data_IF_980686957956
#
_entry.id   IF_980686957956
#
_cell.length_a   1.000
_cell.length_b   1.000
_cell.length_c   1.000
_cell.angle_alpha   90.00
_cell.angle_beta   90.00
_cell.angle_gamma   90.00
#
_symmetry.space_group_name_H-M   'P 1'
#
loop_
_entity.id
_entity.type
_entity.pdbx_description
1 polymer ?
#
# COMPACT_ATOMS: atom_id res chain seq x y z
N UNK A 1 35.19 -24.21 4.39
CA UNK A 1 34.67 -22.94 3.84
C UNK A 1 33.29 -22.50 2.75
N UNK A 2 32.46 -22.14 3.05
CA UNK A 2 31.04 -22.35 2.45
C UNK A 2 31.24 -20.99 1.67
N UNK A 3 31.10 -20.76 0.57
CA UNK A 3 31.13 -20.35 -0.13
C UNK A 3 29.46 -19.33 0.03
N UNK A 4 29.71 -18.42 0.21
CA UNK A 4 28.11 -17.45 -0.12
C UNK A 4 27.68 -17.70 -1.51
N UNK A 5 26.62 -18.01 -1.78
CA UNK A 5 26.66 -17.59 -3.20
C UNK A 5 26.22 -15.82 -2.82
N UNK A 6 26.14 -15.19 -3.27
CA UNK A 6 25.51 -13.33 -3.25
C UNK A 6 24.53 -13.47 -4.84
N UNK A 7 23.35 -13.79 -4.49
CA UNK A 7 22.88 -13.59 -5.64
C UNK A 7 22.53 -12.17 -5.90
N UNK A 8 23.08 -11.68 -7.12
CA UNK A 8 22.90 -10.57 -7.23
C UNK A 8 21.45 -10.52 -8.01
N UNK A 9 20.52 -9.61 -7.57
CA UNK A 9 19.43 -9.77 -8.27
C UNK A 9 19.68 -8.45 -9.63
N UNK A 10 19.66 -9.54 -10.49
CA UNK A 10 19.76 -8.71 -12.08
C UNK A 10 18.79 -7.42 -11.76
N UNK A 11 19.19 -6.07 -11.93
CA UNK A 11 18.36 -5.09 -12.50
C UNK A 11 17.78 -5.42 -14.08
N UNK A 12 16.42 -5.74 -14.03
CA UNK A 12 16.03 -6.18 -15.33
C UNK A 12 15.54 -3.92 -15.65
N UNK A 13 16.19 -3.67 -16.62
CA UNK A 13 17.16 -2.86 -17.10
C UNK A 13 14.72 -1.94 -17.85
N UNK A 14 14.80 -1.22 -17.36
CA UNK A 14 13.92 0.62 -17.72
C UNK A 14 12.60 0.22 -18.45
N UNK A 15 12.19 -0.79 -17.52
CA UNK A 15 10.72 -0.43 -17.64
C UNK A 15 10.43 0.71 -16.96
N UNK A 16 9.26 1.75 -16.98
CA UNK A 16 8.90 3.20 -16.60
C UNK A 16 8.31 2.16 -15.50
N UNK A 17 8.49 2.46 -13.91
CA UNK A 17 8.00 2.14 -13.01
C UNK A 17 6.49 2.97 -12.83
N UNK A 18 5.58 2.45 -13.08
CA UNK A 18 3.75 3.23 -13.38
C UNK A 18 3.67 3.94 -11.92
N UNK A 19 3.17 5.46 -11.92
CA UNK A 19 3.76 6.29 -11.17
C UNK A 19 2.50 5.71 -9.59
N UNK A 20 2.66 6.19 -8.42
CA UNK A 20 2.19 4.91 -7.32
C UNK A 20 0.93 5.78 -7.32
N UNK A 21 0.60 6.84 -7.51
CA UNK A 21 -0.45 7.59 -7.24
C UNK A 21 -1.42 7.31 -9.01
N UNK A 22 -1.12 7.08 -10.18
CA UNK A 22 -1.37 6.50 -11.24
C UNK A 22 -3.33 6.25 -10.95
N UNK A 23 -3.58 5.14 -10.27
CA UNK A 23 -5.14 4.91 -9.67
C UNK A 23 -5.51 6.35 -9.46
N UNK A 24 -5.11 7.16 -8.75
CA UNK A 24 -5.82 8.40 -7.89
C UNK A 24 -6.17 9.44 -9.32
N UNK A 25 -5.14 9.54 -9.90
CA UNK A 25 -5.10 10.43 -11.57
C UNK A 25 -6.14 10.09 -11.81
N UNK A 26 -6.05 8.55 -12.56
CA UNK A 26 -7.08 8.25 -14.01
C UNK A 26 -8.24 8.02 -12.80
N UNK A 27 -8.69 8.09 -11.71
CA UNK A 27 -10.36 8.55 -11.12
C UNK A 27 -10.24 9.90 -10.99
N UNK A 28 -9.39 11.04 -11.05
CA UNK A 28 -9.96 12.45 -10.90
C UNK A 28 -10.07 12.74 -12.62
N UNK A 29 -9.65 11.93 -13.67
CA UNK A 29 -10.39 12.31 -15.15
C UNK A 29 -11.06 11.59 -15.56
N UNK A 30 -11.91 10.67 -14.84
CA UNK A 30 -12.63 9.97 -14.71
C UNK A 30 -14.34 10.66 -14.10
N UNK A 31 -13.50 11.40 -13.17
CA UNK A 31 -15.00 12.75 -12.64
C UNK A 31 -14.76 13.76 -13.02
N UNK A 32 -13.79 14.16 -14.36
CA UNK A 32 -13.20 15.47 -14.63
C UNK A 32 -13.29 16.14 -13.30
N UNK A 33 -12.01 16.39 -12.53
CA UNK A 33 -11.93 16.90 -11.10
C UNK A 33 -10.82 17.24 -11.28
N UNK A 34 -10.26 18.40 -10.99
CA UNK A 34 -8.94 19.35 -10.76
C UNK A 34 -8.48 19.18 -9.41
N UNK A 35 -7.30 19.69 -9.13
CA UNK A 35 -6.14 19.48 -8.02
C UNK A 35 -7.03 20.31 -7.04
N UNK A 36 -7.61 21.22 -7.41
CA UNK A 36 -8.19 22.26 -6.59
C UNK A 36 -9.94 21.65 -6.19
N UNK A 37 -10.26 20.89 -7.06
CA UNK A 37 -11.71 20.27 -6.45
C UNK A 37 -11.41 18.98 -5.56
N UNK A 38 -10.07 18.19 -5.83
CA UNK A 38 -9.68 17.62 -4.52
C UNK A 38 -9.73 18.58 -3.19
N UNK A 39 -8.73 19.23 -3.00
CA UNK A 39 -8.28 20.48 -1.97
C UNK A 39 -9.65 20.85 -1.33
N UNK A 40 -10.68 21.49 -2.18
CA UNK A 40 -11.64 21.22 -1.47
C UNK A 40 -12.48 20.47 -0.78
N UNK A 41 -12.69 19.15 -1.46
CA UNK A 41 -13.10 17.86 -0.21
C UNK A 41 -12.56 17.58 0.62
N UNK A 42 -10.98 17.41 0.84
CA UNK A 42 -10.31 17.30 1.87
C UNK A 42 -9.81 18.40 2.34
N UNK A 43 -10.26 19.79 2.29
CA UNK A 43 -9.80 20.65 3.23
C UNK A 43 -8.12 21.15 2.97
N UNK A 44 -7.68 20.70 1.77
CA UNK A 44 -6.04 21.07 2.29
C UNK A 44 -5.82 22.41 0.75
N UNK A 45 -5.05 22.78 0.47
CA UNK A 45 -4.24 23.87 -0.72
C UNK A 45 -4.22 23.10 -1.85
N UNK A 46 -4.57 23.73 -3.12
CA UNK A 46 -4.37 22.79 -4.59
C UNK A 46 -2.74 22.90 -4.53
N UNK A 47 -1.85 23.90 -4.20
CA UNK A 47 -1.19 23.47 -4.44
C UNK A 47 -0.23 22.06 -3.66
N UNK A 48 -0.67 22.10 -1.94
CA UNK A 48 -0.75 20.49 -1.42
C UNK A 48 -1.19 19.70 -2.32
N UNK A 49 -2.13 19.40 -3.24
CA UNK A 49 -2.63 18.27 -4.00
C UNK A 49 -1.40 18.29 -5.44
N UNK A 50 -1.08 19.68 -5.71
CA UNK A 50 -0.04 19.20 -6.63
C UNK A 50 1.32 18.51 -6.91
N UNK A 51 1.83 18.92 -5.23
CA UNK A 51 2.47 18.22 -4.58
C UNK A 51 2.44 16.49 -4.44
N UNK A 52 1.49 16.11 -4.27
CA UNK A 52 1.51 14.76 -4.12
C UNK A 52 2.01 14.02 -5.41
N UNK A 53 1.13 14.60 -6.61
CA UNK A 53 1.83 14.08 -8.03
C UNK A 53 2.91 14.49 -8.67
N UNK A 54 3.51 15.73 -7.65
CA UNK A 54 5.13 15.79 -7.92
C UNK A 54 5.84 14.64 -7.22
N UNK A 55 5.64 14.22 -6.56
CA UNK A 55 6.42 13.71 -5.20
C UNK A 55 6.10 12.03 -5.68
N UNK A 56 4.84 11.85 -6.55
CA UNK A 56 4.11 10.31 -6.20
C UNK A 56 3.79 9.67 -4.90
N UNK A 57 3.52 10.55 -4.12
CA UNK A 57 2.68 9.96 -2.61
C UNK A 57 2.00 11.16 -1.67
N UNK A 58 1.14 10.36 -1.30
CA UNK A 58 -0.06 11.10 -0.01
C UNK A 58 -0.48 10.15 0.86
N UNK A 59 -0.94 10.76 2.13
CA UNK A 59 -1.37 9.83 2.99
C UNK A 59 -2.54 8.84 2.03
N UNK A 60 -3.05 7.58 2.45
CA UNK A 60 -4.06 6.84 2.02
C UNK A 60 -5.29 7.31 2.71
N UNK A 61 -5.34 8.34 4.23
CA UNK A 61 -6.97 8.63 4.48
C UNK A 61 -7.40 9.48 3.47
N UNK A 62 -6.52 10.34 2.84
CA UNK A 62 -6.66 11.40 1.88
C UNK A 62 -7.49 10.77 0.18
N UNK A 63 -6.75 9.95 -0.05
CA UNK A 63 -7.00 9.03 -1.31
C UNK A 63 -8.59 8.69 -1.14
N UNK A 64 -9.01 7.85 0.08
CA UNK A 64 -10.11 7.34 0.51
C UNK A 64 -11.03 8.66 1.02
N UNK A 65 -10.94 9.81 1.52
CA UNK A 65 -11.54 10.56 1.51
C UNK A 65 -12.54 10.98 0.63
N UNK A 66 -11.41 11.18 -0.58
CA UNK A 66 -11.98 11.99 -2.10
C UNK A 66 -12.42 11.03 -2.53
N UNK A 67 -12.46 9.79 -2.84
CA UNK A 67 -13.26 9.05 -3.68
C UNK A 67 -14.35 8.33 -3.35
N UNK A 68 -14.67 8.69 -1.54
CA UNK A 68 -15.64 8.50 -0.91
C UNK A 68 -16.52 9.51 -1.21
N UNK A 69 -16.33 10.81 -1.37
CA UNK A 69 -17.06 11.94 -1.48
C UNK A 69 -17.17 11.91 -2.63
N UNK A 70 -17.13 11.32 -3.88
CA UNK A 70 -17.53 10.82 -5.29
C UNK A 70 -18.71 10.03 -5.34
N UNK A 71 -18.54 9.19 -3.61
CA UNK A 71 -19.65 7.53 -4.24
C UNK A 71 -19.09 6.61 -4.47
N UNK A 72 -17.55 6.72 -4.63
CA UNK A 72 -16.93 5.28 -4.96
C UNK A 72 -16.35 5.02 -3.22
N UNK A 73 -16.05 3.37 -3.45
CA UNK A 73 -14.94 2.78 -2.61
C UNK A 73 -13.73 2.35 -2.84
N UNK A 74 -12.77 2.86 -2.01
CA UNK A 74 -11.59 2.38 -2.49
C UNK A 74 -10.37 0.85 -1.70
N UNK A 75 -10.58 0.06 -2.44
CA UNK A 75 -10.03 -1.72 -2.28
C UNK A 75 -8.40 -1.78 -2.53
N UNK A 76 -7.93 -1.70 -1.62
CA UNK A 76 -6.19 -1.92 -1.54
C UNK A 76 -6.09 -3.37 -1.21
N UNK A 77 -5.24 -4.40 -1.72
CA UNK A 77 -4.79 -5.96 -1.72
C UNK A 77 -3.48 -5.71 -1.56
N UNK A 78 -2.55 -6.47 -1.05
CA UNK A 78 -1.59 -7.30 -1.50
C UNK A 78 -1.52 -8.47 -1.76
N UNK A 79 -1.34 -8.98 -2.46
CA UNK A 79 -1.38 -10.59 -3.13
C UNK A 79 0.27 -10.65 -3.31
N UNK A 80 0.51 -12.11 -3.25
CA UNK A 80 1.88 -12.67 -3.02
C UNK A 80 1.58 -13.18 -4.84
N UNK A 81 2.61 -12.93 -5.25
CA UNK A 81 3.47 -13.75 -6.66
C UNK A 81 3.60 -15.05 -6.51
N UNK A 82 3.00 -15.96 -6.04
CA UNK A 82 3.17 -17.50 -5.62
C UNK A 82 2.63 -18.44 -6.87
N UNK A 83 4.06 -18.10 -7.86
CA UNK A 83 3.70 -18.93 -8.62
C UNK A 83 4.12 -20.42 -8.15
N UNK A 84 3.49 -21.53 -7.62
CA UNK A 84 3.79 -22.71 -7.40
C UNK A 84 3.54 -23.67 -8.63
N UNK A 85 5.04 -24.13 -9.08
CA UNK A 85 5.47 -25.35 -9.86
C UNK A 85 3.91 -26.26 -10.37
N UNK A 86 2.92 -26.77 -9.71
CA UNK A 86 2.01 -27.99 -9.80
C UNK A 86 0.63 -27.11 -9.67
N UNK A 87 0.43 -25.52 -10.07
CA UNK A 87 -1.16 -24.96 -9.84
C UNK A 87 -1.97 -25.28 -8.25
N UNK A 88 -1.46 -25.71 -7.28
CA UNK A 88 -2.02 -26.10 -6.43
C UNK A 88 -1.76 -24.79 -4.83
N UNK A 89 -2.68 -23.78 -5.01
CA UNK A 89 -2.64 -22.54 -3.70
C UNK A 89 -2.53 -23.59 -2.64
N UNK A 90 -1.97 -23.77 -1.90
CA UNK A 90 -1.88 -24.26 -0.70
C UNK A 90 -2.08 -22.90 0.49
N UNK A 91 -3.37 -22.07 0.55
CA UNK A 91 -3.49 -21.48 1.85
C UNK A 91 -3.51 -21.52 3.55
N UNK A 92 -1.73 -21.69 3.64
CA UNK A 92 -1.50 -21.77 4.94
C UNK A 92 -2.21 -20.81 5.78
N UNK A 93 -3.07 -20.75 6.09
CA UNK A 93 -4.17 -20.01 7.42
C UNK A 93 -3.23 -19.88 8.71
N UNK A 94 -2.39 -19.22 8.70
CA UNK A 94 -1.11 -19.12 9.95
C UNK A 94 -2.45 -18.28 10.33
N UNK A 95 -2.80 -18.32 11.72
CA UNK A 95 -4.04 -17.76 12.54
C UNK A 95 -2.83 -17.24 13.35
N UNK A 96 -2.11 -15.89 13.28
CA UNK A 96 -1.91 -14.85 13.98
C UNK A 96 -2.72 -14.16 15.44
N UNK A 97 -1.82 -14.69 16.65
CA UNK A 97 -2.57 -14.49 18.07
C UNK A 97 -2.66 -13.10 17.70
N UNK A 98 -1.64 -12.22 17.36
CA UNK A 98 -1.61 -10.85 17.27
C UNK A 98 -2.35 -9.99 16.68
N UNK A 99 -3.27 -10.44 15.36
CA UNK A 99 -4.21 -9.99 14.66
C UNK A 99 -5.83 -9.62 15.74
N UNK A 100 -5.40 -10.41 16.69
CA UNK A 100 -6.81 -10.40 17.69
C UNK A 100 -6.69 -8.82 18.67
N UNK A 101 -5.69 -8.38 18.96
CA UNK A 101 -5.61 -7.16 19.25
C UNK A 101 -6.04 -6.15 18.45
N UNK A 102 -5.59 -5.60 17.73
CA UNK A 102 -5.57 -4.55 16.51
C UNK A 102 -7.12 -4.26 15.72
N UNK A 103 -8.20 -4.71 16.82
CA UNK A 103 -9.69 -4.74 16.03
C UNK A 103 -10.00 -3.09 15.95
N UNK A 104 -9.09 -2.14 16.13
CA UNK A 104 -9.46 -0.77 15.36
C UNK A 104 -9.42 -0.38 13.87
N UNK A 105 -8.02 -0.76 13.68
CA UNK A 105 -7.67 -0.56 12.21
C UNK A 105 -8.49 -1.19 11.23
N UNK A 106 -9.02 -0.03 10.11
CA UNK A 106 -9.86 -0.61 8.84
C UNK A 106 -8.57 -0.19 7.83
N UNK A 107 -8.41 0.55 7.21
CA UNK A 107 -7.84 1.45 6.21
C UNK A 107 -6.86 0.69 5.85
N UNK A 108 -5.53 0.10 6.92
CA UNK A 108 -4.65 -0.50 6.62
C UNK A 108 -4.44 -1.89 7.36
N UNK A 109 -5.54 -2.67 7.19
CA UNK A 109 -5.75 -4.19 7.97
C UNK A 109 -5.51 -4.73 6.46
N UNK A 110 -5.42 -4.07 5.45
CA UNK A 110 -5.04 -5.59 3.94
C UNK A 110 -3.41 -5.83 4.33
N UNK A 111 -3.11 -4.39 4.58
CA UNK A 111 -1.30 -4.35 4.94
C UNK A 111 -1.09 -5.59 6.19
N UNK A 112 -1.82 -5.26 7.61
CA UNK A 112 -1.51 -6.02 8.87
C UNK A 112 -1.33 -7.73 8.05
N UNK A 113 -2.79 -7.79 7.00
CA UNK A 113 -3.44 -9.36 6.70
C UNK A 113 -2.59 -9.59 6.00
N UNK A 114 -1.41 -9.31 4.98
CA UNK A 114 -0.84 -9.74 4.12
C UNK A 114 0.65 -9.77 4.97
N UNK A 115 1.01 -9.14 5.67
CA UNK A 115 2.56 -8.76 6.41
C UNK A 115 2.25 -10.57 7.58
N UNK A 116 0.94 -10.36 8.21
CA UNK A 116 0.79 -11.29 8.99
C UNK A 116 0.90 -13.13 8.28
N UNK A 117 0.36 -12.72 7.18
CA UNK A 117 0.04 -14.24 6.42
C UNK A 117 2.12 -14.46 5.55
N UNK A 118 2.67 -13.75 5.67
CA UNK A 118 3.60 -14.49 5.54
C UNK A 118 4.92 -14.34 6.73
N UNK A 119 4.23 -14.35 8.11
CA UNK A 119 5.01 -14.33 9.31
C UNK A 119 5.84 -12.93 9.54
N UNK A 120 5.80 -12.20 8.72
CA UNK A 120 6.53 -10.56 8.71
C UNK A 120 5.61 -9.60 9.59
N UNK A 121 6.78 -9.65 11.05
CA UNK A 121 6.32 -8.37 11.81
C UNK A 121 6.50 -7.46 11.66
N UNK A 122 6.18 -6.37 12.37
CA UNK A 122 6.22 -4.71 12.23
C UNK A 122 7.42 -4.47 12.51
N UNK A 123 8.32 -5.19 13.63
CA UNK A 123 9.92 -4.92 13.47
C UNK A 123 10.42 -5.59 12.56
N UNK A 124 10.35 -6.31 11.51
CA UNK A 124 11.01 -6.29 10.53
C UNK A 124 10.66 -5.78 9.32
N UNK A 125 9.86 -5.12 9.09
CA UNK A 125 9.44 -4.15 8.34
C UNK A 125 10.03 -2.87 8.89
N UNK A 126 10.32 -2.51 10.01
CA UNK A 126 10.70 -1.35 10.03
C UNK A 126 12.54 -1.22 10.35
N UNK A 127 12.89 -2.70 10.58
CA UNK A 127 14.39 -2.82 10.32
C UNK A 127 14.60 -2.58 8.66
N UNK A 128 13.85 -3.56 8.02
CA UNK A 128 13.99 -3.42 6.16
C UNK A 128 13.95 -2.45 5.46
N UNK A 129 12.91 -1.47 6.28
CA UNK A 129 12.86 -0.04 5.64
C UNK A 129 13.85 1.16 5.98
N UNK A 130 14.58 0.50 6.91
CA UNK A 130 15.27 2.06 7.70
C UNK A 130 14.57 2.54 8.69
N UNK A 131 13.68 2.18 9.54
CA UNK A 131 12.83 2.87 10.38
C UNK A 131 12.87 2.92 11.53
N UNK A 132 12.14 3.72 12.85
CA UNK A 132 11.94 3.40 14.11
C UNK A 132 10.78 2.45 14.16
N UNK A 133 10.94 0.72 15.17
CA UNK A 133 9.65 0.40 15.05
C UNK A 133 8.56 1.26 16.24
N UNK A 134 8.45 2.37 16.58
CA UNK A 134 7.21 3.07 16.38
C UNK A 134 6.70 3.62 15.53
N UNK A 135 7.44 3.69 14.48
CA UNK A 135 6.68 5.31 13.19
C UNK A 135 6.23 3.68 12.57
N UNK A 136 6.59 2.53 12.59
CA UNK A 136 5.94 1.14 11.62
C UNK A 136 4.40 0.79 12.63
N UNK A 137 4.67 0.72 13.87
CA UNK A 137 3.35 0.91 14.83
C UNK A 137 2.53 1.74 14.89
N UNK A 138 3.12 2.80 14.39
CA UNK A 138 2.01 4.23 14.33
C UNK A 138 1.34 4.42 13.12
N UNK A 139 1.37 4.08 11.89
CA UNK A 139 0.84 3.63 11.08
C UNK A 139 -0.38 2.73 11.12
N UNK A 140 -0.79 1.51 12.31
CA UNK A 140 -2.08 0.85 12.67
C UNK A 140 -2.70 1.51 13.84
N UNK A 141 -2.28 2.23 14.73
CA UNK A 141 -2.59 2.98 15.51
C UNK A 141 -3.25 4.59 15.20
N UNK A 142 -3.02 5.08 14.17
CA UNK A 142 -3.86 6.03 13.61
C UNK A 142 -4.47 5.41 12.51
N UNK A 143 -4.13 4.30 11.89
CA UNK A 143 -5.25 3.79 10.63
C UNK A 143 -5.02 4.50 9.52
N UNK A 144 -3.51 4.80 9.18
CA UNK A 144 -3.04 5.76 8.10
C UNK A 144 -1.97 5.45 8.01
N UNK A 145 -1.29 5.48 6.23
CA UNK A 145 -0.25 4.77 5.74
C UNK A 145 0.09 5.96 4.70
N UNK A 146 1.36 6.45 4.30
CA UNK A 146 1.58 7.11 2.62
C UNK A 146 1.73 5.87 2.30
N UNK A 147 1.33 6.27 0.42
CA UNK A 147 1.06 5.31 -0.58
C UNK A 147 2.27 4.67 -0.55
N UNK A 148 3.60 5.59 -0.65
CA UNK A 148 4.68 5.31 -0.86
C UNK A 148 5.41 4.19 0.14
N UNK A 149 4.78 4.19 1.13
CA UNK A 149 5.59 2.38 2.06
C UNK A 149 4.57 1.20 1.47
N UNK A 150 3.23 1.63 1.43
CA UNK A 150 2.88 0.19 0.69
C UNK A 150 3.36 -0.42 -0.52
N UNK A 151 3.66 0.42 -1.63
CA UNK A 151 4.70 0.10 -2.82
C UNK A 151 5.75 0.07 -2.36
N UNK A 152 6.92 0.49 -1.57
CA UNK A 152 7.85 -0.02 -0.50
C UNK A 152 7.96 -1.04 -0.10
N UNK A 153 6.93 -1.54 0.86
CA UNK A 153 6.99 -3.02 1.69
C UNK A 153 6.45 -4.09 -0.04
N UNK A 154 5.69 -3.51 -0.59
CA UNK A 154 5.22 -4.63 -2.16
C UNK A 154 6.42 -5.08 -2.08
N UNK A 155 7.39 -4.49 -2.93
CA UNK A 155 8.68 -4.75 -3.72
C UNK A 155 9.86 -5.38 -2.63
N UNK A 156 9.88 -5.16 -1.74
CA UNK A 156 10.32 -5.28 -0.67
C UNK A 156 10.40 -7.31 -0.02
N UNK A 157 9.29 -7.16 -0.30
CA UNK A 157 8.70 -8.43 0.17
C UNK A 157 7.67 -9.64 -1.18
N UNK A 158 7.81 -8.68 -2.60
CA UNK A 158 7.58 -9.96 -3.50
C UNK A 158 5.48 -9.49 -3.62
N UNK A 159 5.31 -8.74 -3.04
CA UNK A 159 3.67 -8.21 -3.13
C UNK A 159 3.55 -7.67 -4.21
N UNK A 160 2.31 -8.28 -5.00
CA UNK A 160 1.47 -6.88 -6.00
C UNK A 160 0.23 -6.70 -5.77
N UNK A 161 0.56 -5.22 -5.45
CA UNK A 161 -0.32 -4.19 -4.70
C UNK A 161 -1.55 -4.03 -6.11
N UNK A 162 -2.92 -4.82 -5.66
CA UNK A 162 -3.86 -4.47 -6.34
C UNK A 162 -4.47 -3.84 -5.80
N UNK A 163 -5.46 -2.32 -6.75
CA UNK A 163 -5.82 -1.25 -6.21
C UNK A 163 -7.33 -1.73 -7.12
N UNK A 164 -8.43 -0.92 -6.23
CA UNK A 164 -9.61 -1.62 -6.99
C UNK A 164 -10.67 0.20 -6.44
N UNK A 165 -11.48 0.30 -7.48
CA UNK A 165 -12.43 1.36 -6.55
C UNK A 165 -13.54 1.13 -7.50
N UNK A 166 -14.86 1.43 -6.85
CA UNK A 166 -15.78 0.92 -7.17
C UNK A 166 -16.80 1.82 -6.37
N UNK A 167 -18.46 2.06 -7.31
CA UNK A 167 -19.20 2.44 -7.11
C UNK A 167 -19.17 1.95 -5.60
N UNK A 168 -20.32 2.89 -4.63
CA UNK A 168 -20.70 2.63 -3.25
C UNK A 168 -22.39 1.82 -3.47
N UNK A 169 -22.59 1.04 -3.52
CA UNK A 169 -23.74 0.45 -3.53
C UNK A 169 -24.59 1.36 -2.51
#
# INVERSE_FOLDING_TARGET
>A
MTRKSTIIPSKDIDTPQEPRLKFLRDFMNTCCDSAADIARVIGLTRAGISHWFIHDDCKLSYCETYINNRGYELSIELKTATVSPDGMVSINIVKDPLAQEETGCRRVRFLLDALSKQGITKGQVAKDLGMKANSVRHWFVVDDIYVSYIFKIAELYGFKVCIDIRPKE
#
